data_IF_613752401433
#
_entry.id   IF_613752401433
#
_cell.length_a   1.000
_cell.length_b   1.000
_cell.length_c   1.000
_cell.angle_alpha   90.00
_cell.angle_beta   90.00
_cell.angle_gamma   90.00
#
_symmetry.space_group_name_H-M   'P 1'
#
loop_
_entity.id
_entity.type
_entity.pdbx_description
1 polymer ?
#
# COMPACT_ATOMS: atom_id res chain seq x y z
N UNK A 1 -10.16 18.62 -74.30
CA UNK A 1 -9.47 19.19 -73.11
C UNK A 1 -10.02 19.75 -71.74
N UNK A 2 -10.27 18.46 -70.88
CA UNK A 2 -9.82 17.89 -69.70
C UNK A 2 -9.42 19.60 -68.87
N UNK A 3 -9.80 19.52 -67.73
CA UNK A 3 -9.91 18.61 -66.62
C UNK A 3 -10.66 19.47 -66.12
N UNK A 4 -11.59 18.13 -65.17
CA UNK A 4 -12.39 17.78 -63.37
C UNK A 4 -11.48 17.17 -62.81
N UNK A 5 -11.19 17.75 -61.69
CA UNK A 5 -10.70 17.29 -60.43
C UNK A 5 -10.81 18.56 -58.75
N UNK A 6 -11.94 18.64 -57.99
CA UNK A 6 -11.76 17.58 -56.90
C UNK A 6 -11.43 18.46 -55.74
N UNK A 7 -12.66 18.83 -54.97
CA UNK A 7 -12.76 19.58 -53.71
C UNK A 7 -11.96 18.05 -52.94
N UNK A 8 -10.72 19.17 -52.22
CA UNK A 8 -10.33 17.96 -51.00
C UNK A 8 -11.15 18.58 -49.93
N UNK A 9 -12.28 17.95 -49.29
CA UNK A 9 -12.73 17.76 -47.86
C UNK A 9 -11.85 17.65 -47.02
N UNK A 10 -10.67 18.29 -46.79
CA UNK A 10 -10.11 18.14 -45.20
C UNK A 10 -10.68 17.60 -44.08
N UNK A 11 -11.04 16.21 -43.82
CA UNK A 11 -11.18 15.58 -42.81
C UNK A 11 -10.08 15.73 -41.61
N UNK A 12 -10.75 16.90 -40.83
CA UNK A 12 -9.60 16.75 -39.78
C UNK A 12 -10.16 15.53 -38.84
N UNK A 13 -9.21 15.25 -39.21
CA UNK A 13 -9.04 13.47 -38.34
C UNK A 13 -9.05 13.58 -36.66
N UNK A 14 -10.04 13.80 -36.04
CA UNK A 14 -10.36 13.48 -34.83
C UNK A 14 -9.24 13.49 -34.17
N UNK A 15 -8.02 12.81 -33.16
CA UNK A 15 -7.27 12.99 -32.38
C UNK A 15 -7.67 11.75 -31.57
N UNK A 16 -6.96 10.37 -31.16
CA UNK A 16 -7.87 9.27 -30.79
C UNK A 16 -7.88 10.10 -29.02
N UNK A 17 -8.87 10.49 -28.74
CA UNK A 17 -9.38 10.68 -27.54
C UNK A 17 -8.58 10.05 -26.36
N UNK A 18 -7.65 10.73 -25.94
CA UNK A 18 -7.15 9.64 -24.29
C UNK A 18 -8.37 9.16 -23.41
N UNK A 19 -8.39 7.95 -23.93
CA UNK A 19 -9.55 7.87 -22.42
C UNK A 19 -8.56 7.87 -21.31
N UNK A 20 -8.60 9.12 -19.79
CA UNK A 20 -8.29 8.95 -19.11
C UNK A 20 -8.48 7.92 -18.27
N UNK A 21 -7.62 6.94 -17.82
CA UNK A 21 -7.59 6.10 -17.11
C UNK A 21 -8.87 5.96 -16.12
N UNK A 22 -9.93 5.23 -15.99
CA UNK A 22 -11.15 5.34 -14.87
C UNK A 22 -10.24 5.15 -13.82
N UNK A 23 -11.10 5.49 -12.63
CA UNK A 23 -10.81 6.00 -11.22
C UNK A 23 -10.58 4.54 -10.41
N UNK A 24 -9.67 4.81 -10.01
CA UNK A 24 -10.21 3.12 -9.05
C UNK A 24 -10.81 3.39 -7.70
N UNK A 25 -11.26 4.73 -7.37
CA UNK A 25 -11.81 5.32 -6.50
C UNK A 25 -12.85 5.83 -6.57
N UNK A 26 -14.22 6.24 -5.89
CA UNK A 26 -15.52 6.71 -6.56
C UNK A 26 -14.99 8.00 -5.27
N UNK A 27 -15.61 8.92 -5.47
CA UNK A 27 -16.10 10.26 -4.90
C UNK A 27 -16.28 10.30 -3.47
N UNK A 28 -16.81 9.00 -3.13
CA UNK A 28 -17.49 8.62 -1.90
C UNK A 28 -16.34 7.57 -1.31
N UNK A 29 -15.26 7.26 -1.72
CA UNK A 29 -14.06 6.84 -1.13
C UNK A 29 -14.09 5.17 -1.49
N UNK A 30 -15.27 4.95 -1.79
CA UNK A 30 -15.52 3.25 -2.54
C UNK A 30 -14.66 2.86 -3.61
N UNK A 31 -14.17 1.94 -3.32
CA UNK A 31 -13.81 1.41 -4.51
C UNK A 31 -14.35 1.06 -6.30
N UNK A 32 -14.14 1.73 -7.59
CA UNK A 32 -14.56 0.67 -8.60
C UNK A 32 -15.08 -0.60 -8.64
N UNK A 33 -15.83 -1.18 -9.44
CA UNK A 33 -16.25 -2.46 -9.69
C UNK A 33 -14.57 -3.59 -9.90
N UNK A 34 -14.05 -2.17 -10.67
CA UNK A 34 -12.46 -3.09 -10.81
C UNK A 34 -11.46 -2.26 -10.12
N UNK A 35 -11.46 -0.94 -9.66
CA UNK A 35 -11.12 -0.71 -8.28
C UNK A 35 -10.45 -1.40 -7.39
N UNK A 36 -10.88 -2.39 -6.80
CA UNK A 36 -10.35 -3.44 -5.86
C UNK A 36 -8.99 -4.29 -6.09
N UNK A 37 -9.19 -4.76 -7.57
CA UNK A 37 -8.49 -5.36 -8.51
C UNK A 37 -7.01 -4.81 -8.88
N UNK A 38 -7.03 -3.51 -8.77
CA UNK A 38 -6.45 -2.85 -9.31
C UNK A 38 -5.18 -2.29 -8.11
N UNK A 39 -6.35 -1.85 -7.37
CA UNK A 39 -5.76 -1.33 -5.65
C UNK A 39 -4.84 -2.85 -5.36
N UNK A 40 -5.67 -3.61 -5.37
CA UNK A 40 -4.90 -4.98 -4.54
C UNK A 40 -3.65 -5.43 -5.60
N UNK A 41 -3.42 -5.26 -6.47
CA UNK A 41 -2.31 -5.58 -7.54
C UNK A 41 -1.16 -4.53 -7.06
N UNK A 42 -1.86 -2.84 -7.23
CA UNK A 42 -0.68 -2.00 -6.93
C UNK A 42 -0.01 -2.17 -5.53
N UNK A 43 -0.75 -2.52 -4.14
CA UNK A 43 -0.33 -2.44 -3.27
C UNK A 43 0.27 -3.90 -3.05
N UNK A 44 0.17 -4.77 -3.73
CA UNK A 44 1.44 -6.23 -3.63
C UNK A 44 2.36 -5.85 -4.08
N UNK A 45 2.59 -4.90 -5.54
CA UNK A 45 4.01 -4.19 -6.22
C UNK A 45 5.34 -4.74 -5.14
N UNK A 46 6.43 -5.52 -5.39
CA UNK A 46 7.58 -5.22 -4.89
C UNK A 46 7.91 -3.42 -4.42
N UNK A 47 8.61 -3.27 -3.58
CA UNK A 47 8.97 -2.13 -3.47
C UNK A 47 10.28 -2.51 -2.47
N UNK A 48 11.87 -1.12 -2.75
CA UNK A 48 12.95 -1.28 -1.85
C UNK A 48 12.76 -2.18 -0.43
N UNK A 49 13.25 -2.75 0.07
CA UNK A 49 13.07 -3.21 1.12
C UNK A 49 14.67 -3.15 1.61
N UNK A 50 14.87 -3.25 3.16
CA UNK A 50 16.03 -3.27 3.71
C UNK A 50 16.51 -4.57 4.27
N UNK A 51 17.77 -5.07 4.52
CA UNK A 51 18.48 -5.91 4.86
C UNK A 51 18.88 -5.73 6.45
N UNK A 52 18.36 -7.26 7.06
CA UNK A 52 19.40 -6.68 8.32
C UNK A 52 19.35 -8.56 8.78
N UNK A 53 20.55 -8.48 9.39
CA UNK A 53 20.79 -10.18 10.46
C UNK A 53 20.26 -10.76 11.19
N UNK A 54 19.38 -11.68 10.80
CA UNK A 54 18.62 -12.54 11.82
C UNK A 54 19.41 -13.61 12.54
N UNK A 55 18.59 -14.27 13.43
CA UNK A 55 18.93 -15.41 13.79
C UNK A 55 19.41 -16.25 13.00
N UNK A 56 20.83 -16.90 13.42
CA UNK A 56 21.46 -18.02 12.58
C UNK A 56 22.27 -17.19 11.45
N UNK A 57 22.45 -15.83 11.66
CA UNK A 57 23.28 -15.36 10.46
C UNK A 57 22.84 -15.36 9.46
N UNK A 58 21.21 -15.44 8.97
CA UNK A 58 20.28 -15.29 7.84
C UNK A 58 20.05 -14.13 8.10
N UNK A 59 19.95 -13.23 6.66
CA UNK A 59 19.87 -11.82 6.30
C UNK A 59 18.33 -11.91 6.15
N UNK A 60 17.68 -10.94 6.56
CA UNK A 60 16.10 -10.83 6.70
C UNK A 60 16.45 -9.40 5.58
N UNK A 61 14.88 -9.68 4.42
CA UNK A 61 14.40 -8.65 4.37
C UNK A 61 13.37 -8.04 4.98
N UNK A 62 13.29 -6.87 4.91
CA UNK A 62 11.95 -5.98 5.33
C UNK A 62 11.58 -4.71 4.90
N UNK A 63 10.53 -4.16 5.26
CA UNK A 63 10.38 -2.93 5.35
C UNK A 63 9.78 -2.23 6.14
N UNK A 64 9.87 -1.09 6.10
CA UNK A 64 9.24 -0.12 7.70
C UNK A 64 7.91 0.42 7.34
N UNK A 65 7.34 0.93 8.30
CA UNK A 65 6.00 1.63 8.86
C UNK A 65 5.94 2.26 7.35
N UNK A 66 6.86 3.41 7.51
CA UNK A 66 6.80 4.19 6.42
C UNK A 66 6.82 3.91 4.90
N UNK A 67 7.52 3.04 4.42
CA UNK A 67 7.27 2.17 3.30
C UNK A 67 6.08 1.83 2.71
N UNK A 68 5.41 1.83 3.83
CA UNK A 68 3.52 1.05 4.06
C UNK A 68 3.01 2.22 3.86
N UNK A 69 3.22 3.00 4.64
CA UNK A 69 2.44 4.32 4.88
C UNK A 69 2.73 5.08 3.61
N UNK A 70 3.86 5.28 2.72
CA UNK A 70 3.82 5.65 1.60
C UNK A 70 3.43 5.05 0.41
N UNK A 71 3.38 3.76 0.56
CA UNK A 71 2.32 2.41 -0.07
C UNK A 71 0.94 2.83 -0.50
N UNK A 72 0.68 3.25 0.64
CA UNK A 72 -1.09 3.35 0.88
C UNK A 72 -1.23 4.68 0.42
N UNK A 73 -0.60 5.85 0.23
CA UNK A 73 -1.04 7.00 0.23
C UNK A 73 -0.93 7.34 -1.58
N UNK A 74 0.22 6.70 -2.18
CA UNK A 74 0.64 6.15 -3.74
C UNK A 74 -0.33 5.42 -4.21
N UNK A 75 -1.20 4.95 -3.45
CA UNK A 75 -2.66 4.14 -4.54
C UNK A 75 -3.74 4.57 -3.79
N UNK A 76 -3.55 5.23 -2.75
CA UNK A 76 -5.30 5.35 -2.31
C UNK A 76 -5.49 6.68 -2.02
N UNK A 77 -3.82 7.55 -2.09
CA UNK A 77 -4.48 8.58 -1.28
C UNK A 77 -4.48 8.80 0.47
N UNK A 78 -3.73 9.89 0.92
CA UNK A 78 -4.17 9.88 2.55
C UNK A 78 -5.78 9.73 3.33
N UNK A 79 -6.64 10.11 2.37
CA UNK A 79 -8.09 10.21 2.97
C UNK A 79 -8.57 8.46 3.13
N UNK A 80 -8.15 7.65 2.15
CA UNK A 80 -8.43 6.22 1.92
C UNK A 80 -8.20 5.30 2.32
N UNK A 81 -7.52 5.28 3.55
CA UNK A 81 -6.80 4.66 4.63
C UNK A 81 -6.76 5.41 5.82
N UNK A 82 -6.75 4.34 7.28
CA UNK A 82 -6.41 4.54 8.37
C UNK A 82 -6.19 3.75 9.26
N UNK A 83 -5.93 3.80 10.07
CA UNK A 83 -5.18 3.10 11.51
C UNK A 83 -5.82 3.23 12.84
N UNK A 84 -6.28 2.09 13.45
CA UNK A 84 -6.61 2.23 14.57
C UNK A 84 -5.50 1.28 15.56
N UNK A 85 -5.49 1.70 17.02
CA UNK A 85 -4.69 0.75 17.66
C UNK A 85 -4.88 0.88 18.96
N UNK A 86 -4.91 -0.70 19.38
CA UNK A 86 -4.96 -1.59 21.04
C UNK A 86 -3.78 -1.81 21.42
N UNK A 87 -3.90 -0.90 22.38
CA UNK A 87 -2.57 -1.60 23.38
C UNK A 87 -3.49 -3.20 24.10
N UNK A 88 -2.62 -4.30 23.55
CA UNK A 88 -2.76 -5.43 24.23
C UNK A 88 -2.28 -6.27 25.87
N UNK A 89 -0.62 -5.53 25.34
CA UNK A 89 0.04 -5.84 26.88
C UNK A 89 1.17 -4.76 26.41
N UNK A 90 1.63 -4.46 28.11
CA UNK A 90 2.65 -3.29 27.66
C UNK A 90 3.96 -4.19 28.32
N UNK A 91 4.08 -5.04 28.98
CA UNK A 91 5.02 -6.08 29.26
C UNK A 91 4.98 -6.94 28.91
N UNK A 92 5.43 -7.70 27.79
CA UNK A 92 5.88 -7.11 26.69
C UNK A 92 5.26 -6.45 25.70
N UNK A 93 5.30 -5.14 24.86
CA UNK A 93 4.90 -4.27 24.41
C UNK A 93 4.28 -5.51 23.43
N UNK A 94 2.64 -5.28 23.33
CA UNK A 94 1.91 -5.88 22.16
C UNK A 94 0.43 -5.32 21.59
N UNK A 95 0.76 -4.94 20.50
CA UNK A 95 -0.26 -3.59 19.85
C UNK A 95 -1.30 -4.45 18.94
N UNK A 96 -2.22 -4.49 18.84
CA UNK A 96 -3.32 -5.04 17.66
C UNK A 96 -3.23 -3.70 17.00
N UNK A 97 -3.79 -3.58 15.74
CA UNK A 97 -3.08 -2.81 14.61
C UNK A 97 -4.13 -3.44 13.97
N UNK A 98 -5.62 -1.94 13.77
CA UNK A 98 -6.80 -2.00 12.34
C UNK A 98 -6.58 -1.45 11.72
N UNK A 99 -6.03 -1.79 10.78
CA UNK A 99 -6.10 -0.76 9.23
C UNK A 99 -7.12 -1.41 8.26
N UNK A 100 -7.64 0.22 8.12
CA UNK A 100 -8.81 0.28 7.10
C UNK A 100 -8.25 0.96 5.88
N UNK A 101 -8.74 0.25 4.85
CA UNK A 101 -8.37 0.81 3.09
C UNK A 101 -9.84 0.48 2.67
N UNK A 102 -9.93 2.03 1.87
CA UNK A 102 -11.72 1.96 1.54
C UNK A 102 -12.59 1.15 1.79
N UNK A 103 -13.15 1.42 3.28
CA UNK A 103 -13.67 0.96 4.14
C UNK A 103 -14.03 -0.37 4.84
N UNK A 104 -13.02 -1.07 3.79
CA UNK A 104 -12.48 -2.32 4.54
C UNK A 104 -11.48 -2.48 5.11
N UNK A 105 -11.40 -3.36 6.32
CA UNK A 105 -11.00 -3.40 7.67
C UNK A 105 -10.03 -5.01 7.81
N UNK A 106 -8.82 -4.82 7.68
CA UNK A 106 -7.55 -5.84 8.61
C UNK A 106 -6.91 -6.02 9.71
N UNK A 107 -6.80 -6.75 10.47
CA UNK A 107 -6.03 -6.45 11.97
C UNK A 107 -5.22 -7.32 11.95
N UNK A 108 -4.24 -7.13 12.71
CA UNK A 108 -3.31 -8.01 13.07
C UNK A 108 -2.43 -7.80 14.05
N UNK A 109 -1.42 -7.85 14.78
CA UNK A 109 -0.84 -8.02 16.07
C UNK A 109 0.81 -7.58 15.33
N UNK A 110 1.32 -7.04 16.44
CA UNK A 110 2.71 -6.12 16.30
C UNK A 110 3.54 -6.28 17.80
N UNK A 111 4.58 -6.74 17.50
CA UNK A 111 5.62 -6.97 18.68
C UNK A 111 7.10 -6.08 18.63
N UNK A 112 7.09 -5.56 19.95
CA UNK A 112 8.46 -5.30 20.03
C UNK A 112 9.36 -5.95 19.86
N UNK A 113 10.75 -5.19 18.45
CA UNK A 113 11.43 -5.88 18.23
C UNK A 113 12.83 -5.83 19.46
N UNK A 114 12.93 -5.14 20.01
CA UNK A 114 14.21 -4.27 20.88
C UNK A 114 13.10 -3.87 22.21
N UNK A 115 12.82 -5.36 22.89
CA UNK A 115 12.71 -5.45 24.19
C UNK A 115 13.33 -4.70 25.36
N UNK A 116 14.78 -4.99 25.32
CA UNK A 116 15.76 -4.54 25.75
C UNK A 116 16.98 -3.47 25.51
N UNK A 117 15.44 -2.52 25.65
CA UNK A 117 16.42 -0.95 24.80
C UNK A 117 16.44 -0.38 25.84
N UNK A 118 17.32 0.52 26.20
CA UNK A 118 17.68 1.82 26.86
C UNK A 118 16.78 3.01 26.96
N UNK A 119 16.32 2.96 25.43
CA UNK A 119 14.83 4.13 25.14
C UNK A 119 14.07 3.34 25.13
N UNK A 120 13.51 3.76 27.22
CA UNK A 120 11.78 2.94 27.36
C UNK A 120 10.91 3.21 26.18
N UNK A 121 11.21 4.35 25.18
CA UNK A 121 9.80 4.12 24.39
C UNK A 121 9.83 3.57 23.65
N UNK A 122 11.11 3.24 23.05
CA UNK A 122 11.39 1.79 21.68
C UNK A 122 10.64 0.66 21.49
N UNK A 123 10.25 0.07 23.06
CA UNK A 123 9.81 -1.01 22.97
C UNK A 123 8.82 -1.01 22.16
N UNK A 124 7.51 0.34 22.76
CA UNK A 124 6.24 0.66 22.27
C UNK A 124 6.42 0.99 21.02
N UNK A 125 7.14 2.13 20.28
CA UNK A 125 7.61 2.11 18.86
C UNK A 125 7.79 1.11 17.92
N UNK A 126 8.69 0.01 18.15
CA UNK A 126 8.51 -0.77 17.58
C UNK A 126 7.36 -1.75 17.43
N UNK A 127 6.81 -2.04 18.36
CA UNK A 127 5.48 -2.78 18.44
C UNK A 127 4.40 -1.91 17.60
N UNK A 128 4.07 -0.74 17.73
CA UNK A 128 3.11 0.03 16.77
C UNK A 128 3.81 -0.45 14.96
N UNK A 129 5.06 0.29 14.94
CA UNK A 129 5.35 -0.16 13.68
C UNK A 129 5.29 -1.30 12.86
N UNK A 130 5.60 -2.36 14.33
CA UNK A 130 5.12 -3.94 13.69
C UNK A 130 3.75 -4.14 13.37
N UNK A 131 2.97 -3.92 14.30
CA UNK A 131 1.18 -4.06 14.01
C UNK A 131 1.12 -3.35 12.67
N UNK A 132 1.19 -2.18 12.13
CA UNK A 132 0.82 -1.63 10.83
C UNK A 132 1.45 -2.43 9.47
N UNK A 133 2.51 -2.71 9.70
CA UNK A 133 3.23 -3.60 8.47
C UNK A 133 2.58 -4.79 8.48
N UNK A 134 2.32 -5.77 9.57
CA UNK A 134 1.43 -6.97 9.35
C UNK A 134 -0.15 -6.70 8.69
N UNK A 135 -0.40 -6.06 9.97
CA UNK A 135 -2.08 -5.94 9.09
C UNK A 135 -1.90 -5.08 7.66
N UNK A 136 -0.96 -4.41 6.98
CA UNK A 136 -0.91 -4.56 6.11
C UNK A 136 -0.96 -5.77 5.02
N UNK A 137 -0.15 -6.42 5.56
CA UNK A 137 -0.28 -8.19 4.78
C UNK A 137 -1.73 -8.81 4.39
N UNK A 138 -2.49 -7.94 5.01
CA UNK A 138 -4.13 -8.28 5.08
C UNK A 138 -3.81 -8.08 3.75
N UNK A 139 -4.10 -6.40 3.23
CA UNK A 139 -3.90 -6.20 1.39
C UNK A 139 -3.14 -6.48 0.77
N UNK A 140 -2.39 -7.24 1.20
CA UNK A 140 -0.91 -7.61 0.26
C UNK A 140 0.92 -6.96 0.31
N UNK A 141 0.08 -5.69 1.02
CA UNK A 141 1.50 -4.90 0.97
C UNK A 141 2.45 -5.79 1.69
N UNK A 142 3.59 -5.64 1.44
CA UNK A 142 4.87 -6.58 1.96
C UNK A 142 4.98 -8.22 1.97
N UNK A 143 3.57 -9.29 1.08
CA UNK A 143 3.44 -10.28 0.92
C UNK A 143 4.91 -10.96 0.06
N UNK A 144 5.01 -10.12 -0.58
CA UNK A 144 6.50 -10.87 -1.59
C UNK A 144 7.84 -11.13 -0.55
N UNK A 145 7.46 -10.01 0.58
CA UNK A 145 8.64 -10.67 1.47
C UNK A 145 8.65 -11.95 1.99
N UNK A 146 7.56 -13.03 2.00
CA UNK A 146 7.73 -14.24 2.83
C UNK A 146 8.08 -15.06 1.43
N UNK A 147 7.78 -14.84 -0.01
CA UNK A 147 7.45 -15.48 -1.26
C UNK A 147 8.66 -16.41 -1.63
N UNK A 148 10.11 -16.09 -0.78
CA UNK A 148 11.36 -16.09 -0.99
C UNK A 148 11.83 -17.25 -0.14
#
# INVERSE_FOLDING_TARGET
MTESTNGVDDGVAASPKTVSPEPLINADGSPTPRGWRKIGELLRKPMPARQRKGPGGRILSYITARDVQNRLDGVLGPGNWSTSFRVLSQEPWVVECTLTVCGASRADVGYSNAPDSEDETEPAKAAYSDAVKRAAVGFGVGRWLYDA
#
